data_IF_720977313379
#
_entry.id   IF_720977313379
#
_cell.length_a   1.000
_cell.length_b   1.000
_cell.length_c   1.000
_cell.angle_alpha   90.00
_cell.angle_beta   90.00
_cell.angle_gamma   90.00
#
_symmetry.space_group_name_H-M   'P 1'
#
loop_
_entity.id
_entity.type
_entity.pdbx_description
1 polymer ?
#
# COMPACT_ATOMS: atom_id res chain seq x y z
N UNK A 1 17.21 12.76 -3.60
CA UNK A 1 16.33 11.76 -3.05
C UNK A 1 17.37 11.16 -1.69
N UNK A 2 18.78 10.86 -1.82
CA UNK A 2 19.75 10.32 -0.94
C UNK A 2 19.79 11.13 0.28
N UNK A 3 19.63 12.96 0.06
CA UNK A 3 19.98 13.30 0.88
C UNK A 3 18.44 13.18 2.18
N UNK A 4 17.31 13.33 1.55
CA UNK A 4 15.82 13.48 2.08
C UNK A 4 16.35 11.93 3.39
N UNK A 5 16.85 10.70 3.01
CA UNK A 5 16.78 9.30 3.53
C UNK A 5 17.83 9.63 4.32
N UNK A 6 18.96 9.90 4.24
CA UNK A 6 20.42 10.22 5.17
C UNK A 6 20.47 11.12 6.06
N UNK A 7 20.04 12.07 5.73
CA UNK A 7 20.08 13.20 6.35
C UNK A 7 21.32 14.02 5.81
N UNK A 8 22.74 13.50 6.15
CA UNK A 8 23.93 13.81 5.86
C UNK A 8 24.72 12.78 4.60
N UNK A 9 25.27 12.75 3.97
CA UNK A 9 25.76 12.03 3.04
C UNK A 9 27.42 12.80 2.75
N UNK A 10 28.28 11.95 2.13
CA UNK A 10 29.69 13.08 1.56
C UNK A 10 29.65 12.57 0.11
N UNK A 11 30.38 14.18 -0.03
CA UNK A 11 30.27 14.30 -1.93
C UNK A 11 30.89 13.80 -2.35
N UNK A 12 31.30 12.27 -1.56
CA UNK A 12 32.42 11.26 -2.26
C UNK A 12 31.79 10.10 -3.19
N UNK A 13 30.64 9.97 -1.62
CA UNK A 13 29.43 8.95 -1.85
C UNK A 13 28.63 9.57 -3.10
N UNK A 14 28.67 10.77 -3.64
CA UNK A 14 27.73 11.09 -4.78
C UNK A 14 28.35 10.87 -5.48
N UNK A 15 29.95 11.01 -5.73
CA UNK A 15 30.52 11.36 -6.57
C UNK A 15 30.70 9.87 -7.75
N UNK A 16 31.00 8.90 -6.39
CA UNK A 16 30.59 7.51 -6.91
C UNK A 16 29.88 6.78 -7.12
N UNK A 17 28.59 7.37 -6.58
CA UNK A 17 27.16 6.66 -7.07
C UNK A 17 26.48 7.47 -7.87
N UNK A 18 26.88 8.77 -8.82
CA UNK A 18 26.13 8.80 -9.83
C UNK A 18 27.23 9.31 -11.03
N UNK A 19 28.63 8.83 -10.99
CA UNK A 19 29.54 8.55 -11.60
C UNK A 19 30.20 9.72 -12.17
N UNK A 20 29.87 11.08 -11.13
CA UNK A 20 30.45 12.44 -11.40
C UNK A 20 31.32 13.14 -10.82
N UNK A 21 32.18 13.33 -11.56
CA UNK A 21 33.24 14.59 -10.33
C UNK A 21 33.03 14.94 -9.54
N UNK A 22 33.87 15.57 -8.29
CA UNK A 22 33.05 16.13 -6.83
C UNK A 22 32.97 17.36 -6.98
N UNK A 23 33.48 18.37 -8.13
CA UNK A 23 33.35 19.69 -8.59
C UNK A 23 31.77 19.71 -8.65
N UNK A 24 31.53 18.54 -10.22
CA UNK A 24 29.74 18.63 -10.21
C UNK A 24 29.04 18.35 -8.91
N UNK A 25 29.40 17.31 -8.06
CA UNK A 25 28.49 17.08 -6.91
C UNK A 25 28.47 19.00 -5.70
N UNK A 26 29.28 19.66 -5.87
CA UNK A 26 29.23 20.70 -5.30
C UNK A 26 28.38 21.85 -5.81
N UNK A 27 28.87 21.69 -7.29
CA UNK A 27 27.75 22.78 -8.72
C UNK A 27 26.41 22.56 -8.12
N UNK A 28 26.53 21.51 -8.11
CA UNK A 28 24.55 20.71 -8.08
C UNK A 28 24.11 21.18 -6.33
N UNK A 29 25.03 20.96 -5.60
CA UNK A 29 24.59 21.53 -4.52
C UNK A 29 24.45 22.70 -3.94
N UNK A 30 25.11 23.84 -4.97
CA UNK A 30 25.36 25.29 -4.74
C UNK A 30 23.98 25.71 -5.72
N UNK A 31 23.43 25.24 -6.95
CA UNK A 31 22.01 25.50 -7.87
C UNK A 31 21.10 24.85 -6.93
N UNK A 32 20.67 23.59 -5.92
CA UNK A 32 19.92 23.30 -5.02
C UNK A 32 19.90 24.25 -4.18
N UNK A 33 20.68 24.59 -3.42
CA UNK A 33 20.78 25.79 -2.27
C UNK A 33 19.94 27.54 -3.09
N UNK A 34 20.38 27.73 -4.34
CA UNK A 34 20.19 28.45 -5.02
C UNK A 34 18.75 29.05 -5.29
N UNK A 35 17.75 27.20 -5.31
CA UNK A 35 16.74 27.07 -6.01
C UNK A 35 15.83 26.98 -4.77
N UNK A 36 16.33 27.20 -3.36
CA UNK A 36 15.41 27.22 -2.76
C UNK A 36 15.52 25.83 -1.38
N UNK A 37 16.35 24.98 -2.13
CA UNK A 37 16.34 23.95 -1.31
C UNK A 37 17.48 24.46 -0.12
N UNK A 38 16.99 24.06 1.08
CA UNK A 38 18.17 24.37 2.18
C UNK A 38 19.18 22.78 2.31
N UNK A 39 20.29 22.94 1.23
CA UNK A 39 21.25 22.53 1.64
C UNK A 39 22.20 23.01 1.86
N UNK A 40 23.12 22.36 2.85
CA UNK A 40 24.85 22.78 3.35
C UNK A 40 25.95 21.93 3.43
N UNK A 41 26.68 22.25 2.99
CA UNK A 41 28.19 21.48 2.58
C UNK A 41 29.20 22.06 3.80
N UNK A 42 29.23 21.06 4.29
CA UNK A 42 30.62 21.26 5.36
C UNK A 42 31.90 20.83 4.85
N UNK A 43 33.19 21.30 5.62
CA UNK A 43 34.34 20.60 5.21
C UNK A 43 34.75 19.93 6.37
N UNK A 44 35.72 19.24 6.10
CA UNK A 44 36.53 18.85 7.73
C UNK A 44 36.28 16.76 7.46
N UNK A 45 37.12 16.63 8.33
CA UNK A 45 37.20 15.22 8.69
C UNK A 45 35.45 14.38 9.07
N UNK A 46 34.70 15.51 9.10
CA UNK A 46 33.58 15.14 10.05
C UNK A 46 32.25 15.87 8.81
N UNK A 47 33.04 16.45 7.89
CA UNK A 47 31.76 16.99 7.14
C UNK A 47 31.20 15.98 6.20
N UNK A 48 30.22 16.46 5.29
CA UNK A 48 29.69 16.26 4.43
C UNK A 48 28.81 17.18 3.65
N UNK A 49 27.54 16.98 3.17
CA UNK A 49 26.75 17.63 2.68
C UNK A 49 25.25 17.07 3.60
N UNK A 50 24.59 18.30 4.20
CA UNK A 50 23.28 17.74 4.66
C UNK A 50 21.95 18.78 4.33
N UNK A 51 20.66 18.44 4.79
CA UNK A 51 19.81 19.24 4.39
C UNK A 51 19.09 19.20 5.91
N UNK A 52 18.26 20.05 5.78
CA UNK A 52 17.42 20.37 6.84
C UNK A 52 16.46 19.86 7.40
N UNK A 53 16.95 19.54 8.65
CA UNK A 53 16.16 18.59 9.00
C UNK A 53 14.16 18.55 9.02
N UNK A 54 13.57 19.61 9.05
CA UNK A 54 12.37 19.89 8.70
C UNK A 54 12.11 19.83 7.46
N UNK A 55 12.89 19.99 6.44
CA UNK A 55 12.92 20.44 4.75
C UNK A 55 11.97 19.12 4.50
N UNK A 56 10.96 19.43 3.82
CA UNK A 56 9.96 17.99 2.82
C UNK A 56 10.07 18.58 1.84
N UNK A 57 9.66 17.63 1.02
CA UNK A 57 9.99 18.17 -0.51
C UNK A 57 8.25 18.62 -0.97
N UNK A 58 8.41 20.04 -1.77
CA UNK A 58 6.71 19.93 -1.76
C UNK A 58 6.36 19.32 -3.06
N UNK A 59 5.06 19.00 -2.75
CA UNK A 59 4.18 18.23 -3.63
C UNK A 59 4.50 18.53 -5.20
N UNK A 60 4.74 20.19 -5.47
CA UNK A 60 4.99 20.19 -6.95
C UNK A 60 6.24 20.12 -7.69
N UNK A 61 7.09 19.14 -6.78
CA UNK A 61 8.26 17.96 -7.11
C UNK A 61 7.95 16.80 -7.76
N UNK A 62 6.65 16.33 -7.79
CA UNK A 62 5.99 15.57 -8.95
C UNK A 62 5.95 15.91 -10.02
N UNK A 63 6.69 15.18 -10.92
CA UNK A 63 6.18 15.49 -12.81
C UNK A 63 4.92 15.10 -12.86
N UNK A 64 4.12 15.39 -14.25
CA UNK A 64 2.92 15.25 -14.46
C UNK A 64 2.58 13.85 -15.02
N UNK A 65 3.81 13.05 -15.23
CA UNK A 65 3.68 11.44 -14.89
C UNK A 65 3.68 10.97 -13.61
N UNK A 66 4.51 11.30 -13.01
CA UNK A 66 4.17 10.69 -11.50
C UNK A 66 2.87 11.28 -10.66
N UNK A 67 2.31 12.13 -10.92
CA UNK A 67 0.53 12.26 -10.85
C UNK A 67 0.03 11.69 -11.05
N UNK A 68 0.17 11.52 -12.52
CA UNK A 68 -1.06 10.93 -13.44
C UNK A 68 -0.91 9.29 -12.85
N UNK A 69 0.69 8.67 -12.84
CA UNK A 69 0.12 7.24 -12.11
C UNK A 69 -0.51 7.47 -10.69
N UNK A 70 0.10 8.36 -9.72
CA UNK A 70 -0.91 8.35 -8.48
C UNK A 70 -2.02 8.43 -8.74
N UNK A 71 -2.63 9.21 -9.16
CA UNK A 71 -3.98 9.53 -9.47
C UNK A 71 -4.76 7.96 -10.38
N UNK A 72 -3.98 7.29 -11.22
CA UNK A 72 -4.48 5.88 -11.23
C UNK A 72 -4.53 4.91 -10.49
N UNK A 73 -3.55 5.50 -9.99
CA UNK A 73 -3.10 4.29 -8.41
C UNK A 73 -4.32 4.90 -7.36
N UNK A 74 -4.83 5.40 -6.97
CA UNK A 74 -5.91 5.91 -6.05
C UNK A 74 -7.13 5.87 -6.94
N UNK A 75 -7.51 6.23 -8.17
CA UNK A 75 -8.88 5.43 -8.74
C UNK A 75 -9.18 3.97 -8.67
N UNK A 76 -7.94 3.32 -8.76
CA UNK A 76 -7.97 2.01 -8.43
C UNK A 76 -8.41 1.32 -7.20
N UNK A 77 -7.53 2.50 -6.15
CA UNK A 77 -7.44 1.88 -4.52
C UNK A 77 -9.16 2.04 -4.09
N UNK A 78 -10.05 3.15 -4.68
CA UNK A 78 -11.23 3.40 -4.56
C UNK A 78 -12.24 2.49 -5.30
N UNK A 79 -11.83 1.74 -6.13
CA UNK A 79 -12.66 0.82 -6.50
C UNK A 79 -12.58 -0.76 -5.59
N UNK A 80 -11.12 -0.67 -4.97
CA UNK A 80 -11.10 -1.83 -4.07
C UNK A 80 -11.35 -1.65 -2.35
N UNK A 81 -10.99 -0.29 -2.20
CA UNK A 81 -11.66 0.16 -0.81
C UNK A 81 -12.18 1.36 -0.46
N UNK A 82 -13.68 1.41 -0.39
CA UNK A 82 -14.46 2.38 -0.62
C UNK A 82 -14.67 3.47 0.75
N UNK A 83 -13.68 2.70 1.91
CA UNK A 83 -13.51 3.34 2.98
C UNK A 83 -12.79 4.86 2.91
N UNK A 84 -11.56 4.42 2.02
CA UNK A 84 -10.84 5.52 1.75
C UNK A 84 -10.83 6.65 0.98
N UNK A 85 -10.92 7.44 1.66
CA UNK A 85 -11.56 9.05 1.30
C UNK A 85 -10.17 9.51 0.09
N UNK A 86 -10.19 9.12 -0.73
CA UNK A 86 -9.34 9.30 -2.41
C UNK A 86 -9.48 10.82 -2.88
N UNK A 87 -10.87 11.02 -3.03
CA UNK A 87 -11.06 11.99 -3.51
C UNK A 87 -10.42 13.24 -2.38
N UNK A 88 -10.46 13.18 -1.30
CA UNK A 88 -9.55 14.64 -0.32
C UNK A 88 -7.99 14.30 -0.73
N UNK A 89 -8.16 13.22 -1.11
CA UNK A 89 -6.58 13.12 -1.81
C UNK A 89 -5.86 13.66 -2.80
N UNK A 90 -6.55 13.39 -3.85
CA UNK A 90 -7.05 13.71 -5.20
C UNK A 90 -7.26 14.97 -5.20
N UNK A 91 -8.05 15.90 -4.57
CA UNK A 91 -8.16 16.98 -4.68
C UNK A 91 -6.83 17.55 -4.54
N UNK A 92 -6.14 17.38 -3.02
CA UNK A 92 -4.74 18.23 -2.72
C UNK A 92 -4.06 17.63 -3.90
N UNK A 93 -3.99 16.55 -4.32
CA UNK A 93 -2.93 16.42 -5.26
C UNK A 93 -3.43 17.66 -6.63
N UNK A 94 -4.36 17.45 -7.14
CA UNK A 94 -4.67 18.55 -8.21
C UNK A 94 -4.77 19.81 -7.68
N UNK A 95 -4.69 20.45 -6.50
CA UNK A 95 -5.03 21.99 -6.29
C UNK A 95 -3.36 22.45 -6.66
N UNK A 96 -1.95 21.91 -6.51
CA UNK A 96 -1.13 22.36 -7.20
C UNK A 96 -0.46 22.49 -8.77
N UNK A 97 -1.46 22.37 -9.42
CA UNK A 97 -1.71 22.63 -11.03
C UNK A 97 -2.24 23.41 -10.93
N UNK A 98 -2.36 23.82 -12.34
CA UNK A 98 -3.47 24.80 -13.46
C UNK A 98 -4.46 24.07 -13.61
N UNK A 99 -5.37 25.06 -13.32
CA UNK A 99 -7.01 24.28 -14.24
C UNK A 99 -6.72 23.62 -15.31
N UNK A 100 -5.97 23.74 -16.14
CA UNK A 100 -6.17 23.09 -17.71
C UNK A 100 -5.48 21.74 -17.40
N UNK A 101 -4.31 21.89 -16.60
CA UNK A 101 -3.29 20.92 -15.95
C UNK A 101 -3.98 20.23 -15.47
N UNK A 102 -4.66 20.28 -14.02
CA UNK A 102 -5.69 19.53 -13.51
C UNK A 102 -6.81 18.35 -14.32
N UNK A 103 -7.28 19.30 -15.30
CA UNK A 103 -8.04 18.65 -16.31
C UNK A 103 -8.03 17.62 -17.05
N UNK A 104 -6.46 18.06 -17.27
CA UNK A 104 -5.65 16.59 -18.23
C UNK A 104 -4.87 15.84 -17.28
N UNK A 105 -4.90 15.64 -16.05
CA UNK A 105 -4.10 14.58 -15.11
C UNK A 105 -5.16 13.96 -14.73
N UNK A 106 -6.72 14.53 -14.73
CA UNK A 106 -7.92 13.61 -14.35
C UNK A 106 -7.97 13.01 -15.49
N UNK A 107 -8.36 12.83 -17.07
CA UNK A 107 -8.64 12.54 -17.59
C UNK A 107 -7.39 10.92 -18.02
N UNK A 108 -6.26 11.68 -17.46
CA UNK A 108 -5.33 10.35 -17.62
C UNK A 108 -5.45 9.36 -16.60
N UNK A 109 -5.68 9.79 -15.20
CA UNK A 109 -5.85 8.62 -14.15
C UNK A 109 -7.06 8.08 -14.57
N UNK A 110 -8.06 8.43 -15.24
CA UNK A 110 -9.50 7.54 -15.05
C UNK A 110 -9.22 6.03 -16.41
N UNK A 111 -7.48 5.80 -16.87
CA UNK A 111 -8.07 5.02 -17.59
C UNK A 111 -7.88 3.90 -17.14
N UNK A 112 -8.32 2.98 -15.86
CA UNK A 112 -8.50 1.76 -15.47
C UNK A 112 -9.47 2.14 -14.09
N UNK A 113 -10.59 1.14 -15.10
CA UNK A 113 -11.33 0.96 -13.34
C UNK A 113 -11.35 -0.22 -13.35
N UNK A 114 -11.58 0.07 -11.70
CA UNK A 114 -11.73 -1.37 -11.10
C UNK A 114 -12.89 -1.71 -10.56
N UNK A 115 -14.18 -2.63 -11.01
CA UNK A 115 -15.90 -2.17 -10.55
C UNK A 115 -15.43 -4.06 -10.04
N UNK A 116 -16.46 -4.06 -8.99
CA UNK A 116 -17.34 -5.77 -8.66
C UNK A 116 -16.56 -5.91 -7.49
N UNK A 117 -15.62 -5.29 -6.89
CA UNK A 117 -14.98 -6.18 -5.73
C UNK A 117 -15.70 -6.65 -5.31
N UNK A 118 -16.41 -5.52 -4.51
CA UNK A 118 -17.05 -5.65 -3.13
C UNK A 118 -19.04 -5.69 -3.15
N UNK A 119 -19.03 -6.96 -2.49
CA UNK A 119 -20.77 -7.12 -2.76
C UNK A 119 -21.32 -6.04 -1.83
N UNK A 120 -21.91 -6.79 -0.61
CA UNK A 120 -22.69 -5.95 0.05
C UNK A 120 -21.63 -4.85 1.20
N UNK A 121 -21.73 -3.72 0.44
CA UNK A 121 -21.03 -2.58 1.17
C UNK A 121 -21.11 -2.71 2.59
N UNK A 122 -21.96 -2.54 2.93
CA UNK A 122 -22.26 -2.33 4.51
C UNK A 122 -21.59 -3.62 5.44
N UNK A 123 -22.01 -4.90 4.83
CA UNK A 123 -21.14 -6.09 5.12
C UNK A 123 -19.85 -6.15 5.58
N UNK A 124 -19.20 -5.30 4.10
CA UNK A 124 -17.79 -5.16 4.20
C UNK A 124 -17.82 -4.24 5.77
N UNK A 125 -18.08 -3.16 5.67
CA UNK A 125 -17.70 -1.94 6.12
C UNK A 125 -17.80 -2.32 8.30
N UNK A 126 -19.06 -2.97 8.31
CA UNK A 126 -18.93 -3.90 9.26
C UNK A 126 -17.75 -4.50 9.62
N UNK A 127 -16.89 -5.28 8.96
CA UNK A 127 -15.62 -6.26 9.43
C UNK A 127 -14.93 -5.51 8.69
N UNK A 128 -14.31 -5.02 8.14
CA UNK A 128 -13.14 -4.04 7.72
C UNK A 128 -12.68 -3.33 8.77
N UNK A 129 -13.79 -2.13 9.24
CA UNK A 129 -13.39 -1.40 9.97
C UNK A 129 -13.18 -1.72 11.46
N UNK A 130 -13.54 -2.15 12.03
CA UNK A 130 -12.96 -2.67 13.39
C UNK A 130 -10.88 -3.81 12.63
N UNK A 131 -11.42 -4.68 11.67
CA UNK A 131 -10.50 -5.61 11.75
C UNK A 131 -9.13 -4.37 11.29
N UNK A 132 -9.26 -3.22 10.96
CA UNK A 132 -8.36 -2.58 10.26
C UNK A 132 -7.87 -1.76 11.85
N UNK A 133 -8.52 -1.42 12.65
CA UNK A 133 -8.23 -0.47 13.69
C UNK A 133 -7.55 -1.71 14.61
N UNK A 134 -7.78 -2.87 14.70
CA UNK A 134 -7.42 -4.00 15.45
C UNK A 134 -5.90 -4.26 14.81
N UNK A 135 -5.85 -4.22 13.23
CA UNK A 135 -4.17 -4.34 12.91
C UNK A 135 -3.39 -3.09 13.56
N UNK A 136 -3.87 -1.78 13.58
CA UNK A 136 -3.24 -0.79 13.86
C UNK A 136 -2.75 -0.50 15.09
N UNK A 137 -3.33 -1.04 16.24
CA UNK A 137 -3.32 -0.93 17.46
C UNK A 137 -3.08 -2.43 17.85
N UNK A 138 -2.51 -3.27 16.56
CA UNK A 138 -1.82 -4.82 17.53
C UNK A 138 -2.54 -5.17 18.01
N UNK A 139 -4.48 -5.70 17.86
CA UNK A 139 -5.16 -6.18 19.22
C UNK A 139 -5.28 -7.48 18.71
N UNK A 140 -5.44 -8.28 19.41
CA UNK A 140 -6.17 -9.54 19.00
C UNK A 140 -7.55 -9.63 18.80
N UNK A 141 -8.22 -10.34 18.19
CA UNK A 141 -9.21 -10.83 17.09
C UNK A 141 -9.36 -12.03 16.91
N UNK A 142 -11.37 -12.42 17.92
CA UNK A 142 -11.85 -13.45 17.79
C UNK A 142 -12.39 -13.42 16.34
N UNK A 143 -12.52 -14.80 15.73
CA UNK A 143 -13.65 -14.65 15.17
C UNK A 143 -14.76 -15.74 15.42
N UNK A 144 -15.63 -16.08 14.48
CA UNK A 144 -16.18 -17.05 14.13
C UNK A 144 -15.72 -17.46 12.30
N UNK A 145 -15.55 -18.57 12.21
CA UNK A 145 -15.34 -18.50 10.74
C UNK A 145 -15.71 -19.68 10.18
N UNK A 146 -16.34 -19.88 9.37
CA UNK A 146 -17.03 -20.91 8.03
C UNK A 146 -15.80 -21.40 7.25
N UNK A 147 -14.79 -22.01 7.28
CA UNK A 147 -14.35 -23.22 6.53
C UNK A 147 -14.47 -23.16 5.08
N UNK A 148 -13.39 -23.75 4.53
CA UNK A 148 -13.94 -24.48 2.93
C UNK A 148 -14.67 -25.65 3.12
N UNK A 149 -15.05 -26.28 4.09
CA UNK A 149 -15.41 -27.46 4.30
C UNK A 149 -17.01 -27.17 5.02
N UNK A 150 -17.44 -26.10 5.33
CA UNK A 150 -18.21 -25.82 5.85
C UNK A 150 -18.43 -26.08 7.13
N UNK A 151 -17.09 -26.38 7.62
CA UNK A 151 -17.45 -26.36 9.66
C UNK A 151 -17.27 -24.69 10.26
N UNK A 152 -17.59 -24.67 11.03
CA UNK A 152 -17.91 -23.32 12.43
C UNK A 152 -16.77 -23.37 13.14
N UNK A 153 -16.19 -22.40 13.29
CA UNK A 153 -14.61 -22.83 14.17
C UNK A 153 -14.93 -21.29 14.57
N UNK A 154 -14.61 -21.38 16.22
CA UNK A 154 -14.20 -19.69 16.56
C UNK A 154 -12.41 -19.66 16.88
N UNK A 155 -11.77 -19.00 16.07
CA UNK A 155 -10.20 -18.73 16.13
C UNK A 155 -10.09 -17.27 17.13
N UNK A 156 -9.23 -17.01 17.37
CA UNK A 156 -8.44 -16.22 18.03
C UNK A 156 -7.12 -15.86 16.96
N UNK A 157 -7.06 -14.69 16.54
CA UNK A 157 -6.00 -14.58 15.25
C UNK A 157 -5.38 -12.94 15.84
N UNK A 158 -4.17 -12.80 15.22
CA UNK A 158 -3.09 -11.64 15.52
C UNK A 158 -3.48 -10.81 13.73
N UNK A 159 -3.71 -9.50 13.48
CA UNK A 159 -4.18 -9.51 12.57
C UNK A 159 -2.80 -8.95 11.96
N UNK A 160 -2.73 -9.36 10.93
CA UNK A 160 -1.23 -8.16 10.09
C UNK A 160 -1.55 -7.13 8.76
N UNK A 161 -2.40 -7.60 8.23
CA UNK A 161 -2.75 -7.14 6.87
C UNK A 161 -3.36 -7.51 5.86
N UNK A 162 -4.37 -6.43 5.29
CA UNK A 162 -5.31 -6.99 4.69
C UNK A 162 -4.70 -7.33 3.24
N UNK A 163 -5.63 -7.98 2.45
CA UNK A 163 -4.80 -9.09 1.08
C UNK A 163 -6.21 -9.08 0.00
N UNK A 164 -5.85 -8.02 -1.07
CA UNK A 164 -6.73 -8.72 -1.95
C UNK A 164 -5.94 -9.44 -3.53
N UNK A 165 -6.91 -10.66 -3.19
CA UNK A 165 -6.20 -11.53 -4.10
C UNK A 165 -7.36 -11.66 -4.65
N UNK A 166 -7.60 -12.25 -6.11
CA UNK A 166 -8.18 -12.93 -7.18
C UNK A 166 -9.80 -11.74 -7.17
N UNK A 167 -9.80 -10.50 -6.75
CA UNK A 167 -10.59 -9.61 -6.08
C UNK A 167 -11.54 -9.94 -5.15
N UNK A 168 -10.56 -10.98 -4.16
CA UNK A 168 -11.33 -11.50 -2.51
C UNK A 168 -10.43 -10.68 -1.91
N UNK A 169 -11.37 -10.08 -0.39
CA UNK A 169 -10.82 -9.84 0.44
C UNK A 169 -10.08 -11.16 1.49
N UNK A 170 -8.91 -10.94 1.98
CA UNK A 170 -8.59 -11.47 3.05
C UNK A 170 -8.07 -10.77 4.01
N UNK A 171 -7.85 -11.39 5.21
CA UNK A 171 -7.19 -10.88 5.96
C UNK A 171 -5.90 -11.83 6.54
N UNK A 172 -4.78 -11.37 6.60
CA UNK A 172 -3.86 -11.90 6.94
C UNK A 172 -3.21 -12.08 8.45
N UNK A 173 -3.24 -13.02 8.82
CA UNK A 173 -2.99 -12.80 10.54
C UNK A 173 -2.91 -14.28 10.94
N UNK A 174 -2.03 -14.75 11.78
CA UNK A 174 -1.84 -15.58 12.87
C UNK A 174 -2.41 -15.64 13.70
N UNK A 175 -2.97 -17.09 13.19
CA UNK A 175 -3.64 -17.94 14.33
C UNK A 175 -3.48 -18.72 15.26
N UNK A 176 -3.84 -18.83 16.41
CA UNK A 176 -3.39 -19.29 17.79
C UNK A 176 -3.85 -21.05 17.59
N UNK A 177 -4.92 -20.90 16.86
CA UNK A 177 -5.69 -22.54 17.10
C UNK A 177 -4.88 -23.15 16.25
N UNK A 178 -4.08 -23.18 15.23
CA UNK A 178 -3.24 -23.25 13.98
C UNK A 178 -1.75 -23.49 14.41
N UNK A 179 -1.64 -22.38 15.28
CA UNK A 179 -0.06 -22.03 15.71
C UNK A 179 0.76 -21.23 13.77
N UNK A 180 0.18 -20.63 13.58
CA UNK A 180 0.43 -20.41 11.95
C UNK A 180 -0.25 -19.06 11.44
N UNK A 181 0.15 -18.92 10.66
CA UNK A 181 0.02 -17.63 9.59
C UNK A 181 -0.85 -18.15 8.66
N UNK A 182 -2.39 -17.37 8.66
CA UNK A 182 -3.30 -17.79 7.60
C UNK A 182 -3.85 -16.80 7.12
N UNK A 183 -4.39 -17.10 5.90
CA UNK A 183 -5.46 -16.13 4.96
C UNK A 183 -6.55 -16.11 5.21
N UNK A 184 -7.42 -15.53 6.00
CA UNK A 184 -9.11 -15.66 6.42
C UNK A 184 -9.82 -14.44 5.19
N UNK A 185 -10.69 -15.63 4.21
CA UNK A 185 -11.33 -14.68 3.79
C UNK A 185 -12.46 -14.27 4.60
N UNK A 186 -12.69 -12.46 4.40
CA UNK A 186 -13.44 -11.68 4.86
C UNK A 186 -15.14 -12.19 4.99
N UNK A 187 -14.99 -12.58 3.92
CA UNK A 187 -16.91 -12.86 3.54
C UNK A 187 -17.04 -14.35 4.47
N UNK A 188 -16.29 -15.02 4.49
CA UNK A 188 -16.50 -15.89 5.81
C UNK A 188 -16.40 -15.98 7.37
N UNK A 189 -16.14 -14.68 7.78
CA UNK A 189 -16.05 -14.12 8.92
C UNK A 189 -17.54 -13.86 9.03
N UNK A 190 -18.17 -14.99 10.25
CA UNK A 190 -19.45 -14.71 9.90
C UNK A 190 -19.78 -13.55 11.80
N UNK A 191 -18.88 -13.34 12.76
CA UNK A 191 -18.62 -12.15 13.56
C UNK A 191 -16.98 -12.21 14.33
N UNK A 192 -17.16 -11.18 14.47
CA UNK A 192 -15.78 -10.49 14.99
C UNK A 192 -15.70 -10.02 16.07
N UNK A 193 -15.14 -9.95 16.88
CA UNK A 193 -14.79 -8.95 18.48
C UNK A 193 -13.59 -8.80 18.43
N UNK A 194 -13.00 -7.34 18.94
CA UNK A 194 -11.75 -7.20 18.95
C UNK A 194 -11.39 -7.10 20.27
N UNK A 195 -10.40 -7.62 20.62
CA UNK A 195 -9.93 -8.28 22.54
C UNK A 195 -9.18 -6.56 22.68
N UNK A 196 -9.27 -6.98 24.34
CA UNK A 196 -7.81 -5.93 24.93
C UNK A 196 -6.43 -6.38 24.77
N UNK A 197 -6.41 -7.70 24.55
CA UNK A 197 -4.98 -8.01 24.51
C UNK A 197 -4.93 -7.51 23.21
N UNK A 198 -3.17 -7.34 23.27
CA UNK A 198 -2.26 -6.79 22.27
C UNK A 198 -1.24 -8.01 21.89
N UNK A 199 -0.91 -7.94 20.76
CA UNK A 199 0.23 -8.95 20.83
C UNK A 199 1.11 -8.06 19.78
N UNK A 200 2.65 -9.00 19.89
CA UNK A 200 3.86 -8.23 18.95
C UNK A 200 3.95 -8.66 17.60
N UNK A 201 3.69 -7.22 16.72
CA UNK A 201 3.48 -7.81 15.45
C UNK A 201 5.22 -7.63 14.71
N UNK A 202 4.96 -8.62 13.77
CA UNK A 202 5.92 -9.46 13.35
C UNK A 202 6.60 -8.55 12.17
N UNK A 203 7.82 -8.21 11.94
CA UNK A 203 8.09 -7.33 10.56
C UNK A 203 7.89 -8.33 9.38
N UNK A 204 7.65 -6.78 8.51
CA UNK A 204 6.82 -7.60 7.14
C UNK A 204 8.04 -8.67 6.41
N UNK A 205 8.89 -8.43 6.48
CA UNK A 205 9.86 -9.59 5.88
C UNK A 205 9.74 -11.08 6.38
N UNK A 206 9.54 -11.18 7.74
CA UNK A 206 8.68 -12.46 8.40
C UNK A 206 7.38 -13.17 8.02
N UNK A 207 6.81 -12.08 7.53
CA UNK A 207 5.57 -12.33 6.95
C UNK A 207 4.95 -12.16 5.61
N UNK A 208 5.10 -12.37 4.27
CA UNK A 208 4.73 -12.35 3.05
C UNK A 208 3.55 -13.29 2.34
N UNK A 209 2.33 -12.60 2.44
CA UNK A 209 1.51 -13.45 1.58
C UNK A 209 1.79 -14.42 0.45
N UNK A 210 2.32 -13.70 -0.06
CA UNK A 210 2.45 -14.44 -1.68
C UNK A 210 4.00 -15.56 -1.78
N UNK A 211 4.04 -15.36 -0.33
CA UNK A 211 5.25 -16.64 0.15
C UNK A 211 4.89 -17.53 0.22
N UNK A 212 3.52 -17.51 0.36
CA UNK A 212 2.77 -19.16 0.75
C UNK A 212 2.86 -20.13 -0.35
N UNK A 213 3.36 -21.08 -0.25
CA UNK A 213 3.19 -22.02 -1.26
C UNK A 213 1.92 -22.04 -1.92
N UNK A 214 2.00 -22.02 -3.31
CA UNK A 214 0.87 -22.23 -3.76
C UNK A 214 0.41 -23.97 -3.20
N UNK A 215 -0.52 -23.91 -2.52
CA UNK A 215 -1.68 -25.20 -1.65
C UNK A 215 -1.34 -25.82 -3.55
N UNK A 216 -0.85 -26.94 -3.31
CA UNK A 216 -1.23 -28.43 -4.52
C UNK A 216 -2.30 -27.85 -5.02
N UNK A 217 -2.55 -26.77 -6.00
CA UNK A 217 -3.54 -27.06 -7.14
C UNK A 217 -3.89 -28.18 -7.33
N UNK A 218 -5.07 -29.02 -7.07
CA UNK A 218 -5.35 -29.84 -7.58
C UNK A 218 -6.75 -29.45 -8.45
N UNK A 219 -5.60 -29.20 -9.82
CA UNK A 219 -6.57 -28.96 -11.15
C UNK A 219 -7.34 -29.97 -10.95
N UNK A 220 -9.07 -29.52 -11.08
CA UNK A 220 -10.12 -30.33 -11.15
C UNK A 220 -10.60 -30.09 -12.65
N UNK A 221 -10.19 -31.24 -13.47
CA UNK A 221 -11.11 -31.08 -14.74
C UNK A 221 -12.36 -30.80 -14.79
N UNK A 222 -13.07 -29.75 -14.94
CA UNK A 222 -14.40 -29.37 -15.00
C UNK A 222 -14.63 -29.28 -16.76
N UNK A 223 -15.89 -30.43 -17.27
CA UNK A 223 -16.62 -30.11 -18.52
C UNK A 223 -17.74 -29.64 -18.34
N UNK A 224 -17.36 -28.22 -18.53
CA UNK A 224 -18.81 -27.55 -18.64
C UNK A 224 -20.01 -27.98 -20.11
N UNK A 225 -21.04 -28.25 -20.12
CA UNK A 225 -21.77 -28.41 -21.42
C UNK A 225 -22.91 -27.12 -21.22
N UNK A 226 -22.28 -26.22 -22.20
CA UNK A 226 -23.09 -24.44 -22.28
C UNK A 226 -23.72 -24.95 -24.08
N UNK A 227 -25.10 -24.30 -23.14
CA UNK A 227 -25.91 -24.44 -24.50
C UNK A 227 -25.40 -23.23 -25.62
N UNK A 228 -25.41 -23.09 -26.97
CA UNK A 228 -25.08 -22.66 -28.16
C UNK A 228 -25.52 -21.10 -27.93
N UNK A 229 -26.70 -20.86 -27.34
CA UNK A 229 -26.65 -19.53 -26.91
C UNK A 229 -26.34 -18.85 -25.46
N UNK A 230 -25.91 -19.40 -24.64
CA UNK A 230 -24.92 -18.79 -23.28
C UNK A 230 -23.27 -18.44 -24.13
N UNK A 231 -23.21 -19.09 -25.07
CA UNK A 231 -21.65 -18.83 -25.73
C UNK A 231 -20.67 -17.56 -25.64
N UNK A 232 -21.28 -16.60 -25.81
CA UNK A 232 -21.56 -15.26 -25.57
C UNK A 232 -21.80 -14.21 -24.57
N UNK A 233 -22.27 -14.89 -23.28
CA UNK A 233 -22.61 -14.05 -22.13
C UNK A 233 -21.18 -14.27 -21.21
#
# INVERSE_FOLDING_TARGET
MDLLKSRKITARYLSDKYEISLRSVYRYVDVLSSSGVPVFSERGRHGGITIADNYRLPATLLTKTEQSDILSALSLYKGADPLCDVDVIRDKLLSVNTSDDAEKLIMSGDKLILEGVIGDEKLYRAKIEPLSKAIDENKKVTVVYHDRGGEITTRTIHPHAFVLKDFVWYVYAFCELRNGFRMFKISRIEKLKVLDDSFERKPRDEFTPWNLSPEKSQSINVLLYVKEAARYM
#
